data_IF_392903154112
#
_entry.id   IF_392903154112
#
_cell.length_a   1.000
_cell.length_b   1.000
_cell.length_c   1.000
_cell.angle_alpha   90.00
_cell.angle_beta   90.00
_cell.angle_gamma   90.00
#
_symmetry.space_group_name_H-M   'P 1'
#
loop_
_entity.id
_entity.type
_entity.pdbx_description
1 polymer ?
#
# COMPACT_ATOMS: atom_id res chain seq x y z
N UNK A 1 -11.48 2.92 28.60
CA UNK A 1 -12.63 3.17 27.48
C UNK A 1 -11.12 2.45 26.39
N UNK A 2 -11.53 1.82 25.01
CA UNK A 2 -10.54 1.66 24.12
C UNK A 2 -9.54 2.19 23.39
N UNK A 3 -8.01 2.38 23.96
CA UNK A 3 -7.03 2.71 23.15
C UNK A 3 -6.91 2.21 21.96
N UNK A 4 -6.69 2.71 20.73
CA UNK A 4 -5.76 2.75 19.48
C UNK A 4 -4.64 2.75 19.17
N UNK A 5 -3.97 1.72 18.71
CA UNK A 5 -2.89 1.92 17.62
C UNK A 5 -2.82 2.41 16.43
N UNK A 6 -2.00 3.23 15.48
CA UNK A 6 -2.43 3.66 14.20
C UNK A 6 -0.82 3.41 13.72
N UNK A 7 -0.91 3.36 12.08
CA UNK A 7 0.34 2.75 11.61
C UNK A 7 0.10 3.00 10.17
N UNK A 8 0.82 4.29 9.73
CA UNK A 8 0.77 4.57 8.23
C UNK A 8 1.66 4.78 7.65
N UNK A 9 1.72 3.62 6.83
CA UNK A 9 2.94 3.29 5.59
C UNK A 9 2.52 3.78 3.94
N UNK A 10 3.17 3.93 3.12
CA UNK A 10 3.41 3.84 1.58
C UNK A 10 3.51 2.44 1.08
N UNK A 11 2.60 2.04 0.57
CA UNK A 11 3.13 0.25 -0.13
C UNK A 11 3.05 1.00 -1.29
N UNK A 12 4.20 -0.24 -2.33
CA UNK A 12 4.41 -0.37 -3.66
C UNK A 12 4.27 -1.80 -4.28
N UNK A 13 3.05 -1.51 -5.01
CA UNK A 13 3.00 -2.21 -6.01
C UNK A 13 4.11 -2.67 -7.08
N UNK A 14 4.62 -3.78 -6.83
CA UNK A 14 5.72 -4.03 -7.87
C UNK A 14 6.08 -5.36 -7.59
N UNK A 15 6.37 -6.29 -9.17
CA UNK A 15 6.93 -7.48 -9.28
C UNK A 15 8.03 -7.42 -8.42
N UNK A 16 8.69 -8.34 -7.23
CA UNK A 16 9.91 -8.57 -6.83
C UNK A 16 10.58 -9.77 -7.40
N UNK A 17 11.45 -9.49 -8.05
CA UNK A 17 12.17 -11.09 -8.52
C UNK A 17 12.19 -11.96 -7.79
N UNK A 18 12.35 -11.49 -6.46
CA UNK A 18 12.88 -12.64 -5.21
C UNK A 18 12.13 -12.87 -4.28
N UNK A 19 10.45 -12.88 -4.58
CA UNK A 19 9.31 -12.92 -3.41
C UNK A 19 8.89 -14.11 -3.22
N UNK A 20 9.71 -14.80 -2.35
CA UNK A 20 9.03 -16.18 -2.16
C UNK A 20 7.94 -16.27 -1.55
N UNK A 21 6.48 -15.33 -2.13
CA UNK A 21 5.00 -15.73 -1.47
C UNK A 21 4.45 -16.47 -2.65
N UNK A 22 3.05 -17.25 -1.60
CA UNK A 22 2.26 -18.36 -2.05
C UNK A 22 1.34 -17.43 -3.35
N UNK A 23 1.37 -16.30 -4.13
CA UNK A 23 0.42 -16.12 -4.25
C UNK A 23 1.04 -16.65 -5.90
N UNK A 24 0.42 -16.67 -6.68
CA UNK A 24 0.66 -17.00 -8.09
C UNK A 24 0.60 -15.59 -9.01
N UNK A 25 1.85 -15.43 -9.44
CA UNK A 25 1.83 -13.89 -9.50
C UNK A 25 2.06 -14.26 -11.34
N UNK A 26 2.33 -15.10 -11.88
CA UNK A 26 2.88 -15.35 -13.06
C UNK A 26 1.45 -14.56 -13.88
N UNK A 27 0.49 -14.53 -13.94
CA UNK A 27 -0.35 -14.21 -14.78
C UNK A 27 -1.00 -12.05 -14.25
N UNK A 28 -0.05 -11.75 -13.33
CA UNK A 28 -0.32 -10.34 -12.68
C UNK A 28 0.54 -9.17 -13.52
N UNK A 29 -0.33 -8.00 -13.53
CA UNK A 29 0.40 -7.30 -14.34
C UNK A 29 1.92 -6.77 -13.29
N UNK A 30 3.06 -5.71 -13.83
CA UNK A 30 4.28 -5.26 -12.88
C UNK A 30 3.91 -4.90 -11.67
N UNK A 31 2.93 -3.57 -12.28
CA UNK A 31 1.89 -2.91 -11.10
C UNK A 31 0.71 -3.33 -10.50
N UNK A 32 0.27 -4.79 -10.79
CA UNK A 32 -0.70 -5.01 -10.28
C UNK A 32 -1.22 -4.86 -8.46
N UNK A 33 -2.25 -4.11 -8.22
CA UNK A 33 -2.51 -4.25 -6.83
C UNK A 33 -2.35 -5.23 -5.58
N UNK A 34 -3.10 -6.41 -6.09
CA UNK A 34 -2.65 -8.02 -5.76
C UNK A 34 -0.97 -7.78 -5.25
N UNK A 35 -0.04 -6.89 -6.40
CA UNK A 35 1.54 -7.74 -5.46
C UNK A 35 1.58 -7.19 -4.38
N UNK A 36 0.61 -6.57 -3.58
CA UNK A 36 0.90 -5.89 -2.04
C UNK A 36 0.05 -7.01 -0.59
N UNK A 37 -0.68 -7.83 -1.62
CA UNK A 37 -1.47 -9.08 -0.69
C UNK A 37 0.08 -9.36 0.44
N UNK A 38 1.12 -9.99 0.17
CA UNK A 38 1.55 -10.49 0.75
C UNK A 38 2.12 -9.82 2.17
N UNK A 39 2.31 -8.17 1.66
CA UNK A 39 2.65 -7.06 2.57
C UNK A 39 1.47 -7.30 3.65
N UNK A 40 0.21 -6.75 2.93
CA UNK A 40 -0.59 -6.52 3.67
C UNK A 40 -1.30 -8.06 4.71
N UNK A 41 -1.23 -9.05 4.22
CA UNK A 41 -1.42 -10.06 5.29
C UNK A 41 -0.24 -10.33 5.75
N UNK A 42 0.90 -10.18 5.49
CA UNK A 42 2.00 -9.92 7.08
C UNK A 42 1.42 -8.86 8.64
N UNK A 43 1.13 -7.48 7.77
CA UNK A 43 0.52 -6.73 8.84
C UNK A 43 -0.83 -7.54 9.50
N UNK A 44 -1.93 -8.29 9.02
CA UNK A 44 -2.82 -8.61 9.01
C UNK A 44 -2.95 -9.78 10.17
N UNK A 45 -1.76 -10.66 10.26
CA UNK A 45 -0.93 -11.48 10.81
C UNK A 45 -0.84 -10.66 12.13
N UNK A 46 -0.58 -9.39 12.12
CA UNK A 46 0.61 -8.80 13.48
C UNK A 46 -1.08 -7.92 14.19
N UNK A 47 -2.18 -8.45 13.32
CA UNK A 47 -3.18 -7.67 14.22
C UNK A 47 -3.81 -6.24 13.69
N UNK A 48 -3.15 -5.60 12.77
CA UNK A 48 -3.45 -4.46 12.06
C UNK A 48 -4.12 -5.01 10.68
N UNK A 49 -5.77 -4.13 11.50
CA UNK A 49 -6.16 -4.07 10.38
C UNK A 49 -6.61 -2.22 9.10
N UNK A 50 -6.73 -2.49 7.99
CA UNK A 50 -6.18 -1.97 7.19
C UNK A 50 -7.75 -1.17 7.25
N UNK A 51 -7.36 0.21 7.40
CA UNK A 51 -8.79 0.75 7.22
C UNK A 51 -9.08 2.09 6.46
N UNK A 52 -7.87 2.73 5.88
CA UNK A 52 -7.80 3.89 4.64
C UNK A 52 -6.37 3.01 3.69
N UNK A 53 -6.77 3.40 2.45
CA UNK A 53 -6.33 3.07 1.32
C UNK A 53 -6.33 4.16 0.34
N UNK A 54 -5.45 4.77 -0.31
CA UNK A 54 -5.97 5.56 -1.74
C UNK A 54 -4.08 5.97 -2.47
N UNK A 55 -4.81 5.22 -3.86
CA UNK A 55 -3.20 5.86 -4.64
C UNK A 55 -2.13 6.89 -4.35
N UNK A 56 -1.29 7.31 -4.35
CA UNK A 56 -0.39 8.68 -4.11
C UNK A 56 0.78 8.33 -4.48
N UNK A 57 0.94 10.09 -5.09
CA UNK A 57 2.18 10.33 -5.14
C UNK A 57 3.06 10.75 -4.18
N UNK A 58 3.96 10.42 -3.93
CA UNK A 58 5.46 10.61 -2.51
C UNK A 58 6.47 11.27 -3.02
N UNK A 59 6.26 12.41 -2.53
CA UNK A 59 7.60 13.05 -2.89
C UNK A 59 9.09 12.67 -2.38
N UNK A 60 10.06 12.90 -2.89
CA UNK A 60 11.68 12.52 -1.76
C UNK A 60 10.87 12.39 -0.03
N UNK A 61 10.62 14.05 0.45
CA UNK A 61 10.44 13.97 1.78
C UNK A 61 8.77 12.94 2.13
N UNK A 62 8.64 12.53 1.36
CA UNK A 62 7.09 11.30 2.16
C UNK A 62 6.34 12.55 1.63
N UNK A 63 6.45 13.67 1.03
CA UNK A 63 5.21 14.41 1.30
C UNK A 63 4.05 14.25 -0.10
N UNK A 64 3.06 14.04 0.14
CA UNK A 64 1.90 13.63 -0.47
C UNK A 64 1.44 14.61 -1.28
N UNK A 65 1.59 14.58 -2.82
CA UNK A 65 1.28 15.19 -3.95
C UNK A 65 -0.05 14.97 -4.58
N UNK A 66 -0.78 16.12 -3.55
CA UNK A 66 -2.68 15.68 -4.38
C UNK A 66 -2.35 16.58 -6.03
N UNK A 67 -3.21 15.69 -6.32
CA UNK A 67 -3.70 16.14 -8.13
C UNK A 67 -4.08 17.07 -8.34
N UNK A 68 -3.74 18.49 -8.23
CA UNK A 68 -4.84 19.29 -8.88
C UNK A 68 -4.94 19.92 -10.17
N UNK A 69 -6.17 19.84 -11.42
CA UNK A 69 -5.91 19.85 -12.26
C UNK A 69 -4.79 20.20 -13.19
N UNK A 70 -4.73 19.08 -14.49
CA UNK A 70 -3.54 19.92 -15.07
C UNK A 70 -4.09 18.79 -16.12
N UNK A 71 -4.59 18.20 -16.75
CA UNK A 71 -4.77 17.74 -18.03
C UNK A 71 -4.52 16.37 -18.79
N UNK A 72 -3.24 15.53 -18.09
CA UNK A 72 -2.18 14.31 -17.83
C UNK A 72 -3.05 13.30 -17.01
N UNK A 73 -2.79 12.37 -18.01
CA UNK A 73 -3.07 11.13 -16.91
C UNK A 73 -1.98 10.77 -16.40
N UNK A 74 -1.88 10.82 -15.19
CA UNK A 74 -0.91 10.24 -14.25
C UNK A 74 -1.06 8.85 -13.52
N UNK A 75 -0.26 7.50 -13.31
CA UNK A 75 -0.41 6.47 -13.12
C UNK A 75 0.58 6.65 -11.50
N UNK A 76 0.33 5.77 -10.83
CA UNK A 76 1.25 5.85 -9.73
C UNK A 76 0.85 3.69 -9.05
N UNK A 77 1.81 3.37 -8.86
CA UNK A 77 1.81 1.93 -8.57
C UNK A 77 2.05 1.81 -6.63
N UNK A 78 2.12 3.34 -5.95
CA UNK A 78 2.16 3.85 -4.75
C UNK A 78 0.71 3.94 -3.85
N UNK A 79 0.49 3.68 -3.06
CA UNK A 79 -0.79 4.16 -1.97
C UNK A 79 -0.12 4.32 -0.80
N UNK A 80 -0.59 5.24 0.27
CA UNK A 80 -0.73 5.33 1.17
C UNK A 80 -1.99 4.46 1.89
N UNK A 81 -1.20 4.21 2.83
CA UNK A 81 -2.16 2.68 3.82
C UNK A 81 -2.58 3.54 4.94
N UNK A 82 -3.45 3.19 6.21
CA UNK A 82 -3.62 3.70 7.01
C UNK A 82 -4.21 2.36 7.53
N UNK A 83 -3.44 1.58 9.01
CA UNK A 83 -3.54 0.72 9.72
C UNK A 83 -4.47 0.92 10.73
N UNK A 84 -5.05 0.20 11.75
CA UNK A 84 -5.59 0.62 13.54
C UNK A 84 -5.31 -0.73 13.83
N UNK A 85 -5.29 -1.37 15.10
CA UNK A 85 -5.44 -2.04 16.69
C UNK A 85 -5.62 -2.20 17.61
N UNK A 86 -6.04 -2.51 18.55
CA UNK A 86 -6.52 -2.44 19.90
C UNK A 86 -4.59 -2.29 20.38
N UNK A 87 -4.37 -1.23 21.48
CA UNK A 87 -3.59 -0.79 21.80
C UNK A 87 -3.23 -2.02 22.86
#
# INVERSE_FOLDING_TARGET
MQQWEYLSLFLEAYKQETAAYAIDTAELAAYSPELMMPELNRLGAKGWELVHMQPAFVGSNEDILMHEGGGMRRWTNKYFCVFKRPA
#
